data_IF_110623055784
#
_entry.id   IF_110623055784
#
_cell.length_a   1.000
_cell.length_b   1.000
_cell.length_c   1.000
_cell.angle_alpha   90.00
_cell.angle_beta   90.00
_cell.angle_gamma   90.00
#
_symmetry.space_group_name_H-M   'P 1'
#
loop_
_entity.id
_entity.type
_entity.pdbx_description
1 polymer ?
#
# COMPACT_ATOMS: atom_id res chain seq x y z
N UNK A 1 -23.85 18.34 -33.37
CA UNK A 1 -23.82 17.67 -31.87
C UNK A 1 -23.68 16.50 -32.28
N UNK A 2 -22.81 15.82 -31.51
CA UNK A 2 -22.14 14.05 -31.79
C UNK A 2 -22.98 14.24 -30.06
N UNK A 3 -23.77 13.20 -29.90
CA UNK A 3 -23.60 12.49 -28.38
C UNK A 3 -23.01 12.49 -28.34
N UNK A 4 -22.79 12.30 -26.33
CA UNK A 4 -21.61 11.53 -25.60
C UNK A 4 -22.46 9.88 -25.25
N UNK A 5 -21.72 8.95 -24.84
CA UNK A 5 -22.03 8.33 -24.23
C UNK A 5 -20.63 7.12 -24.22
N UNK A 6 -20.84 6.19 -23.16
CA UNK A 6 -21.41 6.25 -21.67
C UNK A 6 -20.48 6.07 -20.81
N UNK A 7 -21.00 6.71 -19.65
CA UNK A 7 -20.71 5.56 -17.66
C UNK A 7 -19.29 5.08 -18.14
N UNK A 8 -18.47 5.85 -17.20
CA UNK A 8 -17.40 4.75 -16.09
C UNK A 8 -16.44 4.54 -16.35
N UNK A 9 -15.19 5.34 -17.39
CA UNK A 9 -13.38 5.08 -17.01
C UNK A 9 -13.28 5.65 -15.93
N UNK A 10 -12.35 4.48 -15.35
CA UNK A 10 -11.66 4.91 -14.14
C UNK A 10 -11.02 6.54 -14.15
N UNK A 11 -11.37 7.76 -13.57
CA UNK A 11 -10.66 8.72 -13.72
C UNK A 11 -8.44 8.74 -13.91
N UNK A 12 -8.06 7.76 -12.96
CA UNK A 12 -6.77 7.41 -12.57
C UNK A 12 -6.68 6.42 -13.51
N UNK A 13 -5.08 6.17 -14.48
CA UNK A 13 -4.54 5.28 -15.29
C UNK A 13 -3.81 4.47 -13.94
N UNK A 14 -3.80 2.85 -13.42
CA UNK A 14 -2.94 2.68 -12.86
C UNK A 14 -1.66 2.44 -12.68
N UNK A 15 -0.70 3.13 -11.84
CA UNK A 15 0.58 3.08 -12.37
C UNK A 15 1.37 1.56 -11.68
N UNK A 16 1.83 1.39 -12.98
CA UNK A 16 2.75 -0.63 -12.69
C UNK A 16 4.21 -0.11 -12.25
N UNK A 17 4.56 -0.68 -10.73
CA UNK A 17 6.02 -0.39 -11.56
C UNK A 17 6.82 -1.70 -12.17
N UNK A 18 7.86 -1.58 -12.77
CA UNK A 18 8.44 -2.39 -13.47
C UNK A 18 10.06 -2.60 -12.99
N UNK A 19 10.47 -3.98 -12.94
CA UNK A 19 12.48 -4.10 -12.35
C UNK A 19 12.91 -3.76 -13.91
N UNK A 20 13.92 -3.25 -13.49
CA UNK A 20 14.95 -3.18 -15.10
C UNK A 20 15.49 -4.05 -15.27
N UNK A 21 16.70 -4.85 -16.11
CA UNK A 21 18.02 -5.14 -16.02
C UNK A 21 19.16 -4.28 -15.61
N UNK A 22 20.36 -4.11 -14.83
CA UNK A 22 21.21 -3.67 -15.05
C UNK A 22 22.16 -3.94 -16.44
N UNK A 23 22.47 -3.11 -17.33
CA UNK A 23 23.22 -3.13 -18.33
C UNK A 23 24.59 -2.67 -18.21
N UNK A 24 25.65 -3.66 -18.08
CA UNK A 24 27.12 -3.12 -17.97
C UNK A 24 27.60 -2.99 -19.32
N UNK A 25 27.56 -1.91 -19.54
CA UNK A 25 28.62 -1.73 -21.08
C UNK A 25 29.79 -2.85 -21.24
N UNK A 26 29.73 -3.01 -22.33
CA UNK A 26 31.23 -3.11 -23.14
C UNK A 26 32.10 -2.32 -23.06
N UNK A 27 32.65 -1.83 -22.75
CA UNK A 27 33.48 -0.91 -23.25
C UNK A 27 33.82 -0.09 -21.81
N UNK A 28 34.95 0.81 -21.98
CA UNK A 28 34.98 1.77 -20.55
C UNK A 28 34.09 2.69 -20.48
N UNK A 29 33.32 2.72 -19.50
CA UNK A 29 32.27 3.55 -19.04
C UNK A 29 32.51 3.40 -17.52
N UNK A 30 31.81 4.73 -16.93
CA UNK A 30 32.00 5.01 -15.55
C UNK A 30 30.75 4.58 -15.13
N UNK A 31 29.73 4.53 -15.74
CA UNK A 31 27.88 4.79 -15.32
C UNK A 31 27.41 3.07 -15.59
N UNK A 32 26.68 3.22 -14.38
CA UNK A 32 25.43 1.84 -14.92
C UNK A 32 24.25 2.58 -15.77
N UNK A 33 23.58 1.49 -16.14
CA UNK A 33 22.59 1.41 -17.30
C UNK A 33 21.61 0.99 -16.91
N UNK A 34 20.41 1.02 -16.46
CA UNK A 34 19.26 0.32 -16.34
C UNK A 34 18.43 0.25 -17.31
N UNK A 35 18.39 -0.82 -17.88
CA UNK A 35 17.57 -1.21 -19.26
C UNK A 35 16.00 -2.23 -18.92
N UNK A 36 15.32 -1.42 -19.69
CA UNK A 36 14.13 -2.48 -19.59
C UNK A 36 13.58 -2.56 -21.05
N UNK A 37 12.99 -4.08 -21.71
CA UNK A 37 12.44 -3.57 -23.07
C UNK A 37 11.43 -3.05 -23.06
N UNK A 38 11.27 -2.34 -24.07
CA UNK A 38 9.76 -1.63 -24.31
C UNK A 38 8.57 -2.20 -24.16
N UNK A 39 8.75 -3.79 -24.80
CA UNK A 39 7.68 -4.78 -24.76
C UNK A 39 6.85 -4.94 -23.75
N UNK A 40 7.56 -4.84 -22.27
CA UNK A 40 6.75 -4.55 -21.34
C UNK A 40 6.36 -3.26 -20.88
N UNK A 41 6.60 -2.52 -20.99
CA UNK A 41 6.17 -0.45 -21.01
C UNK A 41 5.16 -0.95 -22.18
N UNK A 42 5.09 -1.40 -22.92
CA UNK A 42 4.22 -1.21 -24.07
C UNK A 42 2.85 -1.87 -23.98
N UNK A 43 3.08 -3.51 -23.49
CA UNK A 43 1.64 -4.25 -22.90
C UNK A 43 1.02 -3.18 -21.74
N UNK A 44 1.74 -3.16 -20.51
CA UNK A 44 0.96 -2.06 -19.62
C UNK A 44 0.37 -0.89 -20.06
N UNK A 45 0.58 -0.23 -21.33
CA UNK A 45 0.61 1.20 -21.80
C UNK A 45 -0.78 0.67 -22.50
N UNK A 46 -1.15 -0.79 -23.57
CA UNK A 46 -1.70 -0.96 -23.68
C UNK A 46 -3.29 -1.28 -23.36
N UNK A 47 -2.94 -1.88 -21.65
CA UNK A 47 -3.73 -2.24 -21.38
C UNK A 47 -4.27 -1.63 -20.67
N UNK A 48 -4.32 0.15 -20.40
CA UNK A 48 -4.68 1.31 -20.03
C UNK A 48 -4.24 2.06 -18.95
N UNK A 49 -2.51 1.22 -18.29
CA UNK A 49 -1.83 1.58 -17.31
C UNK A 49 -0.97 2.57 -17.51
N UNK A 50 -0.19 2.68 -16.75
CA UNK A 50 1.18 3.67 -16.58
C UNK A 50 2.62 2.57 -16.24
N UNK A 51 3.17 2.61 -17.08
CA UNK A 51 4.75 1.90 -16.49
C UNK A 51 5.70 2.88 -16.15
N UNK A 52 6.44 2.31 -14.69
CA UNK A 52 7.40 3.35 -13.93
C UNK A 52 8.44 2.13 -14.32
N UNK A 53 9.28 2.33 -14.46
CA UNK A 53 10.71 2.02 -14.28
C UNK A 53 11.24 2.11 -12.51
N UNK A 54 11.60 0.86 -11.65
CA UNK A 54 12.14 0.83 -10.69
C UNK A 54 13.58 1.05 -10.47
N UNK A 55 14.17 2.25 -10.22
CA UNK A 55 15.60 1.88 -9.72
C UNK A 55 16.17 1.20 -8.99
N UNK A 56 17.28 0.82 -8.68
CA UNK A 56 17.31 -0.62 -7.67
C UNK A 56 17.85 0.60 -6.20
N UNK A 57 17.03 1.31 -5.54
CA UNK A 57 17.19 2.00 -4.38
C UNK A 57 16.32 1.37 -3.35
N UNK A 58 17.38 0.24 -2.63
CA UNK A 58 15.99 -0.63 -1.85
C UNK A 58 15.62 0.35 -0.38
N UNK A 59 16.14 1.31 -0.34
CA UNK A 59 15.48 2.25 0.86
C UNK A 59 13.92 3.10 0.32
N UNK A 60 13.95 2.82 -0.90
CA UNK A 60 12.56 3.65 -1.20
C UNK A 60 11.66 3.24 -1.52
N UNK A 61 11.57 1.53 -1.44
CA UNK A 61 10.69 0.64 -1.80
C UNK A 61 9.32 0.89 -1.14
N UNK A 62 9.17 1.53 -0.01
CA UNK A 62 8.06 1.75 0.45
C UNK A 62 7.40 3.12 -0.36
N UNK A 63 8.05 3.99 -0.54
CA UNK A 63 7.88 4.97 -0.91
C UNK A 63 7.12 4.98 -2.31
N UNK A 64 7.81 4.56 -3.16
CA UNK A 64 8.02 3.33 -4.24
C UNK A 64 6.33 2.94 -4.63
N UNK A 65 6.49 1.91 -3.70
CA UNK A 65 5.12 1.01 -4.07
C UNK A 65 4.05 2.09 -3.66
N UNK A 66 4.17 3.03 -2.65
CA UNK A 66 2.67 4.40 -2.15
C UNK A 66 2.10 4.88 -3.20
N UNK A 67 3.41 4.95 -4.14
CA UNK A 67 2.78 5.58 -5.35
C UNK A 67 2.29 4.78 -6.56
N UNK A 68 2.33 3.69 -6.21
CA UNK A 68 1.95 2.29 -7.58
C UNK A 68 0.92 1.31 -6.85
N UNK A 69 0.33 1.30 -8.25
CA UNK A 69 -0.85 0.28 -7.87
C UNK A 69 -0.89 -0.93 -8.14
N UNK A 70 0.20 -1.55 -9.01
CA UNK A 70 0.78 -2.91 -8.77
C UNK A 70 2.21 -2.84 -9.32
N UNK A 71 3.22 -3.98 -9.06
CA UNK A 71 4.29 -4.43 -9.29
C UNK A 71 4.15 -5.47 -10.64
N UNK A 72 5.07 -5.14 -11.56
CA UNK A 72 5.64 -6.36 -12.65
C UNK A 72 6.82 -6.48 -12.16
N UNK A 73 7.54 -7.74 -11.97
CA UNK A 73 8.65 -8.56 -12.27
C UNK A 73 9.06 -8.96 -13.12
N UNK A 74 10.02 -7.95 -13.95
CA UNK A 74 10.14 -8.59 -15.68
C UNK A 74 11.33 -10.04 -15.64
N UNK A 75 11.29 -10.63 -16.59
CA UNK A 75 11.85 -11.58 -16.84
C UNK A 75 13.56 -11.03 -17.41
N UNK A 76 14.80 -11.76 -17.25
CA UNK A 76 16.04 -11.64 -17.44
C UNK A 76 16.26 -11.50 -19.21
N UNK A 77 17.45 -11.49 -19.63
CA UNK A 77 17.58 -11.51 -21.19
C UNK A 77 17.61 -12.46 -21.48
N UNK A 78 17.19 -13.20 -22.17
CA UNK A 78 17.14 -14.55 -22.84
C UNK A 78 18.32 -15.28 -22.86
N UNK A 79 18.03 -16.38 -21.83
CA UNK A 79 19.41 -17.38 -21.47
C UNK A 79 20.80 -16.86 -20.68
N UNK A 80 20.45 -15.51 -20.51
CA UNK A 80 21.28 -14.71 -18.73
C UNK A 80 20.35 -15.23 -17.69
N UNK A 81 21.49 -15.53 -16.92
CA UNK A 81 21.29 -15.31 -15.11
C UNK A 81 20.91 -13.73 -14.43
N UNK A 82 19.88 -13.53 -13.65
CA UNK A 82 20.14 -12.14 -13.37
C UNK A 82 21.44 -11.86 -12.62
N UNK A 83 22.01 -10.95 -12.62
CA UNK A 83 22.65 -10.14 -11.49
C UNK A 83 22.53 -10.18 -10.33
N UNK A 84 23.40 -10.57 -9.66
CA UNK A 84 22.59 -10.71 -8.04
C UNK A 84 22.73 -9.90 -7.47
N UNK A 85 22.63 -8.60 -7.58
CA UNK A 85 22.28 -7.26 -7.36
C UNK A 85 21.09 -7.26 -7.54
N UNK A 86 20.38 -7.71 -8.99
CA UNK A 86 18.91 -7.40 -9.55
C UNK A 86 18.14 -8.55 -8.50
N UNK A 87 18.45 -9.65 -8.21
CA UNK A 87 17.67 -10.81 -7.47
C UNK A 87 17.68 -10.25 -5.99
N UNK A 88 18.61 -9.51 -5.92
CA UNK A 88 18.56 -9.06 -4.48
C UNK A 88 17.75 -7.97 -3.41
N UNK A 89 17.54 -6.82 -4.78
CA UNK A 89 17.10 -5.67 -5.29
C UNK A 89 15.12 -6.78 -5.35
N UNK A 90 15.03 -7.72 -6.14
CA UNK A 90 13.92 -8.56 -6.41
C UNK A 90 13.07 -8.88 -5.57
N UNK A 91 13.75 -9.55 -4.79
CA UNK A 91 13.38 -10.24 -3.31
C UNK A 91 13.15 -9.07 -2.37
N UNK A 92 13.62 -7.82 -2.43
CA UNK A 92 12.91 -7.58 -1.33
C UNK A 92 11.63 -6.51 -1.81
N UNK A 93 11.99 -5.99 -3.49
CA UNK A 93 10.55 -5.89 -3.48
C UNK A 93 9.78 -6.74 -3.46
N UNK A 94 9.70 -7.89 -3.95
CA UNK A 94 8.54 -8.99 -3.77
C UNK A 94 8.10 -9.13 -2.07
N UNK A 95 8.89 -8.78 -0.89
CA UNK A 95 8.26 -9.13 0.15
C UNK A 95 7.75 -8.04 0.29
N UNK A 96 8.34 -6.89 0.23
CA UNK A 96 7.54 -5.14 0.61
C UNK A 96 6.35 -5.08 -0.43
N UNK A 97 6.24 -5.55 -1.23
CA UNK A 97 4.74 -5.60 -2.42
C UNK A 97 3.56 -6.34 -1.73
N UNK A 98 4.15 -7.93 -1.44
CA UNK A 98 3.21 -8.88 -0.98
C UNK A 98 2.78 -8.44 0.43
N UNK A 99 3.59 -7.67 1.55
CA UNK A 99 3.25 -6.87 2.56
C UNK A 99 2.36 -6.03 2.66
N UNK A 100 2.47 -4.77 1.55
CA UNK A 100 1.28 -3.97 0.91
C UNK A 100 0.43 -4.78 0.55
N UNK A 101 -0.17 -5.80 0.08
CA UNK A 101 -0.55 -6.61 -0.53
C UNK A 101 -1.05 -5.77 -2.15
N UNK A 102 -0.01 -5.52 -2.64
CA UNK A 102 -0.26 -4.92 -3.90
C UNK A 102 0.12 -6.08 -5.04
N UNK A 103 -1.21 -5.86 -6.31
CA UNK A 103 -1.20 -7.19 -7.05
C UNK A 103 0.81 -7.06 -7.69
N UNK A 104 0.85 -8.51 -7.65
CA UNK A 104 1.96 -8.65 -8.38
C UNK A 104 1.70 -9.20 -9.34
N UNK A 105 2.83 -9.33 -10.67
CA UNK A 105 2.77 -9.89 -11.73
C UNK A 105 4.67 -10.33 -11.82
N UNK A 106 5.14 -11.74 -11.74
CA UNK A 106 5.94 -11.92 -12.13
C UNK A 106 5.72 -13.08 -13.48
N UNK A 107 7.38 -12.54 -15.07
CA UNK A 107 6.83 -12.78 -16.11
C UNK A 107 8.75 -13.86 -16.06
N UNK A 108 8.46 -14.82 -16.53
CA UNK A 108 10.00 -15.64 -16.49
C UNK A 108 10.21 -15.51 -15.04
N UNK A 109 11.96 -15.17 -14.93
CA UNK A 109 12.32 -14.98 -13.85
C UNK A 109 11.35 -14.46 -12.67
N UNK A 110 10.85 -13.04 -12.91
CA UNK A 110 10.23 -12.90 -12.09
C UNK A 110 8.80 -13.67 -11.43
N UNK A 111 8.28 -14.71 -11.90
CA UNK A 111 8.00 -16.31 -11.54
C UNK A 111 8.52 -16.73 -10.89
N UNK A 112 9.74 -17.27 -11.15
CA UNK A 112 10.81 -17.73 -10.53
C UNK A 112 11.00 -17.26 -9.02
N UNK A 113 11.35 -16.06 -9.20
CA UNK A 113 11.25 -15.17 -7.58
C UNK A 113 10.28 -15.57 -6.68
N UNK A 114 8.98 -14.94 -7.41
CA UNK A 114 8.04 -15.07 -6.73
C UNK A 114 7.42 -16.55 -6.07
N UNK A 115 8.00 -17.87 -6.84
CA UNK A 115 7.83 -18.96 -6.85
C UNK A 115 8.52 -19.25 -5.42
N UNK A 116 10.16 -18.63 -5.35
CA UNK A 116 10.51 -19.01 -4.41
C UNK A 116 10.70 -18.62 -3.04
N UNK A 117 10.35 -16.83 -3.05
CA UNK A 117 10.04 -16.73 -2.18
C UNK A 117 8.37 -17.08 -1.65
N UNK A 118 7.35 -17.58 -2.15
CA UNK A 118 6.36 -18.89 -2.03
C UNK A 118 6.48 -20.16 -1.30
N UNK A 119 7.68 -20.49 -1.35
CA UNK A 119 8.42 -21.62 -0.78
C UNK A 119 8.33 -23.34 -1.66
N UNK A 120 8.63 -22.76 -3.08
CA UNK A 120 8.84 -23.21 -4.33
C UNK A 120 9.93 -23.69 -4.35
N UNK A 121 10.07 -25.09 -5.10
CA UNK A 121 11.59 -25.55 -5.23
C UNK A 121 11.61 -25.19 -7.09
N UNK A 122 13.47 -25.12 -7.32
CA UNK A 122 13.62 -25.65 -8.87
C UNK A 122 14.13 -25.93 -9.20
N UNK A 123 14.24 -26.74 -10.61
CA UNK A 123 15.04 -27.45 -11.40
C UNK A 123 16.08 -26.11 -12.16
N UNK A 124 17.03 -25.77 -12.10
CA UNK A 124 18.42 -25.44 -12.45
C UNK A 124 18.41 -26.24 -14.09
N UNK A 125 17.99 -27.24 -14.62
CA UNK A 125 18.03 -28.01 -15.76
C UNK A 125 16.78 -28.69 -16.05
N UNK A 126 15.76 -27.94 -16.82
CA UNK A 126 15.08 -29.08 -17.22
C UNK A 126 15.38 -29.78 -18.02
N UNK A 127 15.56 -31.61 -17.37
CA UNK A 127 16.15 -32.29 -18.15
C UNK A 127 15.61 -32.68 -19.36
N UNK A 128 17.00 -32.31 -20.43
CA UNK A 128 16.32 -32.87 -21.76
C UNK A 128 15.25 -34.42 -22.06
N UNK A 129 14.15 -33.99 -21.98
CA UNK A 129 12.87 -35.12 -21.80
C UNK A 129 12.60 -35.30 -20.35
N UNK A 130 11.35 -35.43 -19.94
CA UNK A 130 10.64 -36.69 -19.51
C UNK A 130 9.47 -36.80 -20.35
N UNK A 131 9.34 -35.76 -21.74
CA UNK A 131 8.80 -36.18 -22.39
C UNK A 131 9.26 -35.88 -23.93
N UNK A 132 9.40 -36.19 -25.18
CA UNK A 132 10.51 -35.87 -26.35
C UNK A 132 8.97 -34.74 -26.78
N UNK A 133 8.67 -34.13 -26.18
CA UNK A 133 7.33 -33.34 -26.71
C UNK A 133 6.92 -32.32 -27.09
N UNK A 134 7.72 -31.15 -25.65
CA UNK A 134 7.68 -29.84 -25.51
C UNK A 134 9.02 -29.60 -25.58
N UNK A 135 9.40 -28.14 -26.53
CA UNK A 135 10.36 -27.57 -26.36
C UNK A 135 10.21 -26.08 -25.94
N UNK A 136 10.48 -25.49 -24.74
CA UNK A 136 10.66 -24.80 -23.81
C UNK A 136 12.16 -23.50 -24.49
N UNK A 137 12.84 -23.66 -25.44
CA UNK A 137 13.45 -22.82 -25.88
C UNK A 137 13.67 -22.97 -27.87
N UNK A 138 12.46 -22.67 -28.56
CA UNK A 138 12.43 -23.01 -29.46
C UNK A 138 13.46 -22.00 -30.58
N UNK A 139 13.67 -20.99 -30.03
CA UNK A 139 14.08 -19.84 -30.35
C UNK A 139 15.17 -18.76 -29.91
N UNK A 140 15.75 -18.62 -29.64
CA UNK A 140 16.52 -17.22 -28.94
C UNK A 140 15.69 -16.33 -28.78
N UNK A 141 14.82 -15.87 -29.17
CA UNK A 141 13.43 -15.04 -28.85
C UNK A 141 11.89 -15.33 -29.01
N UNK A 142 11.24 -14.71 -28.16
CA UNK A 142 10.10 -15.19 -27.58
C UNK A 142 8.90 -14.59 -28.44
N UNK A 143 9.09 -14.50 -29.40
CA UNK A 143 8.25 -13.76 -30.58
C UNK A 143 7.54 -14.44 -31.24
N UNK A 144 7.43 -16.00 -31.14
CA UNK A 144 6.31 -16.49 -31.78
C UNK A 144 5.49 -18.03 -30.85
N UNK A 145 4.80 -18.40 -30.91
CA UNK A 145 4.26 -19.34 -30.41
C UNK A 145 5.22 -20.67 -30.42
N UNK A 146 5.06 -21.30 -29.20
CA UNK A 146 6.19 -21.94 -28.99
C UNK A 146 4.93 -23.62 -28.87
N UNK A 147 3.84 -23.75 -27.71
CA UNK A 147 3.50 -25.22 -27.47
C UNK A 147 1.98 -24.94 -26.87
N UNK A 148 1.43 -25.32 -26.52
CA UNK A 148 0.13 -25.43 -25.67
C UNK A 148 -0.08 -25.61 -24.35
N UNK A 149 -0.41 -24.86 -23.44
CA UNK A 149 -0.31 -24.86 -21.97
C UNK A 149 -2.32 -25.13 -21.60
N UNK A 150 -2.12 -26.60 -20.92
CA UNK A 150 -3.42 -26.13 -20.02
C UNK A 150 -3.89 -26.08 -18.92
N UNK A 151 -4.86 -24.81 -18.94
CA UNK A 151 -5.47 -23.71 -17.92
C UNK A 151 -6.39 -24.49 -16.86
N UNK A 152 -5.63 -24.74 -15.74
CA UNK A 152 -6.66 -25.20 -14.53
C UNK A 152 -7.88 -25.03 -14.13
N UNK A 153 -8.83 -25.17 -13.84
CA UNK A 153 -10.44 -24.56 -14.00
C UNK A 153 -10.90 -24.12 -12.51
N UNK A 154 -11.28 -22.71 -12.57
CA UNK A 154 -11.59 -22.02 -11.29
C UNK A 154 -9.97 -21.26 -11.01
N UNK A 155 -9.00 -21.01 -11.98
CA UNK A 155 -7.97 -20.06 -12.17
C UNK A 155 -8.43 -18.75 -12.73
N UNK A 156 -7.66 -17.60 -12.25
CA UNK A 156 -8.09 -16.58 -12.88
C UNK A 156 -7.61 -16.75 -14.60
N UNK A 157 -6.45 -17.43 -14.49
CA UNK A 157 -6.50 -17.81 -15.87
C UNK A 157 -7.29 -18.53 -17.03
N UNK A 158 -8.22 -19.25 -16.53
CA UNK A 158 -9.78 -19.82 -16.41
C UNK A 158 -10.46 -19.10 -17.05
N UNK A 159 -10.90 -17.89 -16.26
CA UNK A 159 -11.76 -16.73 -16.30
C UNK A 159 -11.56 -16.05 -17.22
N UNK A 160 -10.24 -15.60 -17.90
CA UNK A 160 -9.79 -15.05 -19.17
C UNK A 160 -10.07 -15.71 -20.80
N UNK A 161 -9.62 -17.26 -20.61
CA UNK A 161 -9.54 -17.91 -21.25
C UNK A 161 -11.00 -18.59 -21.69
N UNK A 162 -11.63 -19.06 -20.93
CA UNK A 162 -12.78 -19.57 -20.81
C UNK A 162 -12.40 -21.05 -20.56
N UNK A 163 -11.59 -21.09 -20.09
CA UNK A 163 -10.90 -22.21 -19.59
C UNK A 163 -9.90 -23.40 -20.87
N UNK A 164 -9.65 -24.60 -20.68
CA UNK A 164 -9.23 -25.26 -21.75
C UNK A 164 -7.78 -24.90 -21.77
N UNK A 165 -7.19 -24.85 -22.99
CA UNK A 165 -6.14 -24.77 -23.53
C UNK A 165 -5.62 -23.85 -24.34
N UNK A 166 -4.69 -22.95 -24.07
CA UNK A 166 -4.07 -21.97 -24.42
C UNK A 166 -2.38 -22.49 -25.33
N UNK A 167 -2.19 -21.19 -26.67
CA UNK A 167 -0.73 -21.22 -27.10
C UNK A 167 -0.20 -20.11 -26.42
N UNK A 168 1.44 -20.27 -26.35
CA UNK A 168 2.17 -19.47 -25.42
C UNK A 168 3.28 -19.24 -26.45
N UNK A 169 4.20 -18.33 -26.38
CA UNK A 169 5.32 -18.59 -26.04
C UNK A 169 6.57 -18.84 -25.73
N UNK A 170 7.93 -19.68 -25.70
CA UNK A 170 8.50 -19.68 -24.30
C UNK A 170 10.30 -19.65 -24.81
N UNK A 171 10.89 -19.62 -23.60
CA UNK A 171 11.76 -18.99 -23.62
C UNK A 171 12.65 -19.21 -22.39
N UNK A 172 12.47 -20.73 -21.65
CA UNK A 172 13.13 -20.75 -20.80
C UNK A 172 13.73 -22.22 -20.37
N UNK A 173 14.96 -22.18 -19.17
CA UNK A 173 15.50 -23.29 -19.14
C UNK A 173 15.36 -24.14 -17.57
N UNK A 174 14.76 -23.07 -16.82
CA UNK A 174 13.97 -23.25 -15.34
C UNK A 174 12.83 -23.46 -15.17
N UNK A 175 12.42 -24.12 -14.74
CA UNK A 175 10.77 -24.49 -13.92
C UNK A 175 10.82 -24.48 -12.50
N UNK A 176 9.15 -24.18 -12.26
CA UNK A 176 9.12 -23.99 -10.65
C UNK A 176 8.61 -25.83 -10.66
N UNK A 177 8.66 -26.33 -9.53
CA UNK A 177 8.90 -27.60 -9.22
C UNK A 177 8.36 -27.74 -7.72
N UNK A 178 7.87 -28.65 -7.20
CA UNK A 178 7.35 -29.11 -5.94
C UNK A 178 5.89 -28.31 -5.56
N UNK A 179 5.87 -28.20 -4.41
CA UNK A 179 4.59 -27.46 -4.06
C UNK A 179 5.37 -26.03 -2.61
N UNK A 180 4.41 -24.91 -2.62
CA UNK A 180 4.70 -23.50 -2.02
C UNK A 180 2.98 -23.33 -1.35
N UNK A 181 3.24 -21.82 -0.97
CA UNK A 181 1.92 -21.24 -0.81
C UNK A 181 1.56 -20.02 -1.96
N UNK A 182 1.49 -21.61 -3.57
CA UNK A 182 0.32 -21.22 -4.34
C UNK A 182 -0.28 -22.47 -4.92
N UNK A 183 -1.00 -22.10 -5.86
CA UNK A 183 -1.88 -22.67 -6.51
C UNK A 183 -1.36 -22.93 -8.14
N UNK A 184 -1.14 -23.46 -8.56
CA UNK A 184 -1.17 -23.89 -10.07
C UNK A 184 -2.34 -23.43 -10.81
N UNK A 185 -2.00 -23.02 -11.87
CA UNK A 185 -3.18 -22.15 -12.65
C UNK A 185 -3.05 -22.75 -14.32
N UNK A 186 -1.98 -23.31 -14.53
CA UNK A 186 -1.49 -24.00 -16.11
C UNK A 186 -0.28 -24.62 -15.98
N UNK A 187 -0.09 -25.63 -16.97
CA UNK A 187 1.09 -26.27 -17.17
C UNK A 187 0.96 -27.16 -18.64
N UNK A 188 2.07 -27.22 -19.12
CA UNK A 188 2.49 -27.78 -20.29
C UNK A 188 2.44 -29.33 -20.24
N UNK A 189 2.29 -29.74 -21.49
CA UNK A 189 2.13 -30.97 -21.93
C UNK A 189 2.55 -31.99 -20.83
N UNK A 190 4.03 -31.57 -20.96
CA UNK A 190 4.92 -32.64 -20.00
C UNK A 190 5.29 -32.24 -18.43
N UNK A 191 4.32 -31.60 -17.88
CA UNK A 191 3.60 -31.47 -16.56
C UNK A 191 4.54 -30.01 -16.01
N UNK A 192 5.31 -29.76 -16.79
CA UNK A 192 5.82 -28.00 -16.11
C UNK A 192 5.03 -27.53 -15.93
N UNK A 193 5.04 -26.01 -14.65
CA UNK A 193 4.27 -25.28 -14.41
C UNK A 193 4.89 -23.79 -15.22
N UNK A 194 3.65 -23.78 -16.17
CA UNK A 194 3.48 -22.14 -16.65
C UNK A 194 2.99 -21.25 -15.66
N UNK A 195 2.03 -21.67 -14.93
CA UNK A 195 1.86 -20.71 -14.35
C UNK A 195 1.01 -20.87 -13.01
N UNK A 196 1.30 -20.18 -11.83
CA UNK A 196 0.39 -19.92 -10.47
C UNK A 196 -0.22 -18.75 -10.29
N UNK A 197 -1.08 -19.05 -8.95
CA UNK A 197 -1.96 -17.95 -8.64
C UNK A 197 -0.85 -17.88 -6.49
N UNK A 198 -0.46 -16.64 -6.29
CA UNK A 198 0.31 -17.25 -5.23
C UNK A 198 -0.68 -16.65 -4.04
N UNK A 199 -0.67 -17.28 -2.67
CA UNK A 199 -1.55 -17.16 -1.81
C UNK A 199 -0.87 -16.07 -1.14
N UNK A 200 -1.11 -14.88 -1.34
CA UNK A 200 -0.78 -13.73 -1.13
C UNK A 200 -1.99 -12.69 -0.60
N UNK A 201 -1.82 -11.77 0.46
CA UNK A 201 -3.16 -10.80 0.57
C UNK A 201 -3.77 -9.86 -0.54
N UNK A 202 -2.70 -9.64 -1.72
CA UNK A 202 -2.99 -9.12 -2.70
C UNK A 202 -3.25 -9.97 -4.03
N UNK A 203 -3.44 -9.17 -5.27
CA UNK A 203 -3.27 -10.15 -6.36
C UNK A 203 -1.75 -11.04 -6.83
N UNK A 204 -1.29 -12.07 -6.89
CA UNK A 204 -0.18 -12.86 -7.00
C UNK A 204 -0.96 -13.43 -8.36
N UNK A 205 0.49 -13.26 -8.98
CA UNK A 205 0.20 -14.12 -10.72
C UNK A 205 1.75 -14.46 -10.86
N UNK A 206 2.54 -15.96 -10.85
CA UNK A 206 3.17 -15.71 -11.86
C UNK A 206 3.46 -16.64 -13.27
N UNK A 207 3.85 -16.15 -14.05
CA UNK A 207 4.09 -16.35 -15.71
C UNK A 207 5.43 -17.63 -16.03
N UNK A 208 5.21 -18.35 -16.70
CA UNK A 208 6.48 -18.40 -16.89
C UNK A 208 7.11 -18.34 -18.49
N UNK A 209 6.28 -17.98 -19.67
CA UNK A 209 6.13 -17.77 -20.99
C UNK A 209 5.83 -16.15 -20.83
N UNK A 210 6.17 -15.45 -22.17
CA UNK A 210 5.96 -14.20 -22.26
C UNK A 210 5.51 -13.18 -22.90
N UNK A 211 3.83 -13.46 -21.94
CA UNK A 211 2.74 -12.73 -22.53
C UNK A 211 3.08 -11.14 -23.32
N UNK A 212 4.19 -10.45 -22.68
CA UNK A 212 4.83 -9.06 -23.67
C UNK A 212 4.90 -8.94 -24.98
N UNK A 213 5.03 -10.16 -25.79
CA UNK A 213 4.68 -10.12 -26.52
C UNK A 213 3.84 -10.00 -27.31
N UNK A 214 2.61 -10.30 -26.68
CA UNK A 214 1.24 -10.15 -27.29
C UNK A 214 0.73 -10.50 -28.38
N UNK A 215 0.94 -12.06 -28.12
CA UNK A 215 1.02 -12.85 -29.59
C UNK A 215 -0.36 -13.19 -30.02
N UNK A 216 -0.65 -12.84 -28.97
CA UNK A 216 -2.60 -13.69 -28.59
C UNK A 216 -3.29 -12.61 -27.73
N UNK A 217 -4.48 -12.84 -27.86
CA UNK A 217 -5.61 -12.07 -26.99
C UNK A 217 -5.65 -12.26 -26.11
N UNK A 218 -5.45 -13.91 -25.65
CA UNK A 218 -5.18 -14.29 -24.50
C UNK A 218 -3.96 -13.56 -23.43
N UNK A 219 -2.89 -13.01 -24.58
CA UNK A 219 -1.83 -11.93 -23.72
C UNK A 219 -2.12 -11.20 -23.13
N UNK A 220 -2.47 -10.36 -24.17
CA UNK A 220 -3.38 -9.08 -23.69
C UNK A 220 -4.54 -9.51 -22.59
N UNK A 221 -5.19 -10.57 -22.93
CA UNK A 221 -6.12 -10.21 -21.56
C UNK A 221 -5.46 -10.36 -20.05
N UNK A 222 -4.58 -11.14 -19.78
CA UNK A 222 -3.74 -11.15 -18.82
C UNK A 222 -3.22 -9.65 -18.46
N UNK A 223 -2.54 -8.65 -19.43
CA UNK A 223 -2.22 -7.27 -18.93
C UNK A 223 -3.44 -6.62 -19.25
N UNK A 224 -4.70 -7.00 -19.49
CA UNK A 224 -5.96 -6.42 -18.89
C UNK A 224 -6.08 -6.36 -17.69
N UNK A 225 -6.31 -7.55 -17.33
CA UNK A 225 -6.63 -8.14 -15.76
C UNK A 225 -5.96 -7.85 -14.65
N UNK A 226 -4.31 -7.52 -15.15
CA UNK A 226 -3.62 -7.02 -13.77
C UNK A 226 -3.75 -5.70 -14.08
N UNK A 227 -3.77 -5.10 -15.09
CA UNK A 227 -3.65 -3.50 -14.43
C UNK A 227 -5.52 -3.41 -14.08
N UNK A 228 -6.69 -3.94 -14.06
CA UNK A 228 -7.44 -3.47 -13.54
C UNK A 228 -7.57 -4.10 -12.54
N UNK A 229 -7.02 -5.06 -11.97
CA UNK A 229 -6.94 -5.56 -10.38
C UNK A 229 -6.21 -4.58 -9.85
N UNK A 230 -5.27 -4.26 -10.19
CA UNK A 230 -4.17 -2.82 -9.87
C UNK A 230 -5.08 -1.71 -9.63
N UNK A 231 -5.71 -1.63 -11.50
CA UNK A 231 -6.91 0.04 -10.58
C UNK A 231 -7.56 0.02 -9.59
N UNK A 232 -8.96 -1.68 -8.90
CA UNK A 232 -9.51 -1.58 -7.81
C UNK A 232 -8.74 -1.16 -7.06
N UNK A 233 -7.39 -1.53 -6.88
CA UNK A 233 -7.02 -1.22 -5.28
C UNK A 233 -6.50 0.05 -5.25
N UNK A 234 -5.93 0.30 -6.30
CA UNK A 234 -5.58 2.00 -5.96
C UNK A 234 -6.87 2.98 -5.49
N UNK A 235 -8.54 2.34 -6.72
CA UNK A 235 -9.69 3.16 -6.22
C UNK A 235 -9.91 2.64 -4.91
N UNK A 236 -9.66 1.79 -4.28
CA UNK A 236 -10.05 1.27 -2.73
C UNK A 236 -8.85 1.84 -1.77
N UNK A 237 -7.32 2.17 -2.33
CA UNK A 237 -6.32 2.74 -1.24
C UNK A 237 -5.74 4.43 -1.76
N UNK A 238 -7.00 5.32 -2.26
CA UNK A 238 -6.51 6.79 -2.05
C UNK A 238 -5.23 6.86 -0.79
N UNK A 239 -4.35 7.52 -1.01
CA UNK A 239 -3.10 7.85 -0.52
C UNK A 239 -2.73 7.42 0.71
N UNK A 240 -2.37 5.61 0.75
CA UNK A 240 -2.05 5.22 1.89
C UNK A 240 -0.63 5.29 2.37
N UNK A 241 -0.60 6.56 3.06
CA UNK A 241 1.11 6.31 3.46
C UNK A 241 0.99 4.88 4.21
N UNK A 242 2.09 4.20 4.11
CA UNK A 242 2.52 3.12 4.91
C UNK A 242 3.20 3.63 6.19
N UNK A 243 2.43 4.13 6.96
CA UNK A 243 2.43 4.63 8.28
C UNK A 243 1.24 3.78 8.81
N UNK A 244 2.00 2.39 9.90
CA UNK A 244 0.44 1.93 10.33
C UNK A 244 -0.68 2.73 10.64
N UNK A 245 -1.63 2.22 10.31
CA UNK A 245 -3.02 3.42 10.36
C UNK A 245 -3.32 4.04 11.54
N UNK A 246 -3.31 5.37 11.39
CA UNK A 246 -3.98 5.98 12.71
C UNK A 246 -4.40 5.12 13.90
N UNK A 247 -5.25 4.45 13.17
CA UNK A 247 -6.34 3.46 14.00
C UNK A 247 -5.10 2.33 14.89
N UNK A 248 -4.51 2.01 13.47
CA UNK A 248 -3.13 0.89 14.01
C UNK A 248 -2.29 1.73 14.99
N UNK A 249 -1.54 2.62 15.19
CA UNK A 249 -0.79 3.13 16.09
C UNK A 249 -1.71 3.59 17.35
N UNK A 250 -3.20 4.01 17.78
CA UNK A 250 -3.83 3.78 18.53
C UNK A 250 -3.64 2.80 19.06
N UNK A 251 -4.04 1.41 18.38
CA UNK A 251 -3.97 -0.04 18.98
C UNK A 251 -2.23 -0.37 19.58
N UNK A 252 -1.77 -0.23 18.89
CA UNK A 252 -0.02 -0.10 18.76
C UNK A 252 0.04 0.31 20.35
N UNK A 253 -0.59 1.24 21.08
CA UNK A 253 -0.28 2.36 22.26
C UNK A 253 -1.56 1.84 23.42
N UNK A 254 -1.97 0.54 22.86
CA UNK A 254 -2.71 0.24 23.97
C UNK A 254 -4.73 1.21 24.02
N UNK A 255 -4.85 2.32 23.03
CA UNK A 255 -5.46 2.79 22.76
C UNK A 255 -6.69 2.55 22.12
N UNK A 256 -8.09 3.08 22.06
CA UNK A 256 -8.94 3.23 21.04
C UNK A 256 -10.03 4.43 20.94
N UNK A 257 -10.41 4.62 20.00
CA UNK A 257 -10.84 6.10 19.98
C UNK A 257 -12.55 5.67 21.28
N UNK A 258 -12.96 6.50 21.83
CA UNK A 258 -13.72 7.24 22.41
C UNK A 258 -15.11 6.72 21.54
N UNK A 259 -16.01 6.05 22.24
CA UNK A 259 -17.67 6.92 21.20
C UNK A 259 -17.90 8.19 21.66
N UNK A 260 -18.08 8.66 20.57
CA UNK A 260 -19.17 9.97 20.25
C UNK A 260 -19.60 10.41 21.24
N UNK A 261 -20.08 11.30 21.76
CA UNK A 261 -21.40 11.78 22.85
C UNK A 261 -21.68 13.05 21.73
N UNK A 262 -22.80 13.10 22.02
CA UNK A 262 -23.87 14.37 21.41
C UNK A 262 -23.31 15.69 22.28
N UNK A 263 -23.10 16.54 21.89
CA UNK A 263 -22.99 17.77 23.25
C UNK A 263 -23.78 18.38 23.83
N UNK A 264 -23.57 18.05 25.22
CA UNK A 264 -24.32 18.77 25.88
C UNK A 264 -25.26 19.99 26.20
N UNK A 265 -25.21 20.48 24.99
CA UNK A 265 -25.50 22.13 24.63
C UNK A 265 -25.86 22.62 22.94
N UNK A 266 -25.97 23.90 23.36
CA UNK A 266 -26.65 24.85 22.07
C UNK A 266 -25.13 25.10 21.06
N UNK A 267 -24.36 23.91 20.57
CA UNK A 267 -23.28 24.01 19.77
C UNK A 267 -23.30 22.27 19.22
N UNK A 268 -21.91 22.40 18.29
CA UNK A 268 -21.86 21.35 17.71
C UNK A 268 -20.37 20.74 18.09
N UNK A 269 -20.07 19.18 17.66
CA UNK A 269 -18.68 18.73 18.63
C UNK A 269 -17.70 19.23 17.74
N UNK A 270 -17.91 19.07 16.47
CA UNK A 270 -17.07 20.14 15.27
C UNK A 270 -17.71 20.54 14.38
N UNK A 271 -17.11 21.43 13.33
CA UNK A 271 -17.93 22.15 12.34
C UNK A 271 -16.37 22.58 11.40
N UNK A 272 -16.92 21.74 9.49
CA UNK A 272 -15.98 21.97 8.45
C UNK A 272 -16.43 23.37 7.68
N UNK A 273 -15.64 24.24 7.52
CA UNK A 273 -15.47 25.36 7.05
C UNK A 273 -14.56 25.37 5.37
N UNK A 274 -14.59 24.61 4.04
CA UNK A 274 -13.70 23.88 3.61
C UNK A 274 -12.86 22.59 3.54
N UNK A 275 -11.78 22.96 3.98
CA UNK A 275 -11.11 22.07 4.31
C UNK A 275 -10.46 22.15 5.68
N UNK A 276 -10.98 23.53 6.76
CA UNK A 276 -11.03 23.13 7.80
C UNK A 276 -11.72 23.19 8.72
N UNK A 277 -11.98 21.73 9.90
CA UNK A 277 -12.25 21.52 10.57
C UNK A 277 -11.98 22.06 11.78
N UNK A 278 -12.71 22.48 12.98
CA UNK A 278 -12.72 22.98 14.10
C UNK A 278 -13.36 22.76 14.73
N UNK A 279 -13.10 21.30 15.99
CA UNK A 279 -13.53 20.99 16.91
C UNK A 279 -13.69 21.49 18.32
N UNK A 280 -14.81 21.64 18.66
CA UNK A 280 -14.87 22.31 19.82
C UNK A 280 -14.04 21.67 21.45
N UNK A 281 -13.76 22.38 22.28
CA UNK A 281 -13.41 22.11 23.23
C UNK A 281 -13.67 20.50 24.08
N UNK A 282 -12.80 19.75 23.91
CA UNK A 282 -12.90 18.28 24.65
C UNK A 282 -12.62 18.12 25.81
N UNK A 283 -13.20 17.74 26.74
CA UNK A 283 -12.86 17.23 28.61
C UNK A 283 -12.10 15.78 28.49
N UNK A 284 -11.15 15.32 29.33
CA UNK A 284 -10.91 13.75 29.65
C UNK A 284 -11.80 12.72 30.17
N UNK A 285 -12.41 12.46 29.08
CA UNK A 285 -13.59 11.20 29.28
C UNK A 285 -13.11 10.22 28.82
N UNK A 286 -13.27 8.83 29.74
CA UNK A 286 -12.58 7.98 29.72
C UNK A 286 -14.06 6.90 29.87
N UNK A 287 -14.83 6.14 28.63
CA UNK A 287 -16.02 5.52 28.87
C UNK A 287 -16.92 6.21 29.39
N UNK A 288 -17.26 7.68 28.55
CA UNK A 288 -18.05 8.55 29.10
C UNK A 288 -18.14 9.34 30.40
N UNK A 289 -17.31 8.95 31.66
CA UNK A 289 -17.06 9.24 32.70
C UNK A 289 -15.96 9.95 32.66
N UNK A 290 -15.96 11.46 34.06
CA UNK A 290 -14.94 12.02 33.88
C UNK A 290 -13.51 11.47 34.35
N UNK A 291 -12.05 11.39 33.77
CA UNK A 291 -11.16 11.06 34.06
C UNK A 291 -10.74 11.11 35.93
N UNK A 292 -10.67 13.05 35.72
CA UNK A 292 -10.05 12.74 37.27
C UNK A 292 -10.89 14.61 36.99
N UNK A 293 -11.07 15.25 38.49
CA UNK A 293 -11.57 16.38 38.52
C UNK A 293 -10.53 16.90 39.50
N UNK A 294 -10.45 18.67 39.65
CA UNK A 294 -9.27 19.09 40.15
C UNK A 294 -8.18 19.86 39.82
N UNK A 295 -7.44 20.38 40.62
CA UNK A 295 -6.63 21.77 39.85
C UNK A 295 -4.95 21.26 40.09
N UNK A 296 -4.16 21.16 38.87
CA UNK A 296 -2.99 21.31 38.97
C UNK A 296 -2.69 22.25 39.98
N UNK A 297 -1.54 21.98 41.22
CA UNK A 297 -0.75 22.72 41.85
C UNK A 297 -1.82 23.16 43.12
N UNK A 298 -2.89 22.11 43.35
CA UNK A 298 -3.73 21.39 44.44
C UNK A 298 -4.90 20.33 43.97
N UNK A 299 -4.05 19.30 44.05
CA UNK A 299 -4.65 17.71 44.12
C UNK A 299 -4.13 17.30 43.14
N UNK A 300 -4.18 17.62 41.67
CA UNK A 300 -3.94 16.81 40.49
C UNK A 300 -2.35 17.26 40.39
N UNK A 301 -1.60 16.24 40.26
CA UNK A 301 0.10 15.82 39.83
C UNK A 301 0.17 16.72 38.11
N UNK A 302 1.63 16.83 37.95
CA UNK A 302 1.61 17.20 36.69
C UNK A 302 1.31 15.91 35.71
N UNK A 303 1.20 14.96 35.92
CA UNK A 303 1.50 13.32 35.05
C UNK A 303 0.15 13.61 35.13
N UNK A 304 -0.84 13.20 36.27
CA UNK A 304 -2.24 13.38 35.62
C UNK A 304 -2.95 14.34 35.00
N UNK A 305 -2.65 15.13 34.74
CA UNK A 305 -2.42 16.58 34.13
C UNK A 305 -2.28 16.59 32.42
N UNK A 306 -0.99 15.43 32.61
CA UNK A 306 -0.72 15.14 30.80
C UNK A 306 -1.23 13.94 30.46
N UNK A 307 -2.08 12.87 31.73
CA UNK A 307 -2.94 11.93 30.94
C UNK A 307 -4.10 12.49 30.82
N UNK A 308 -4.59 13.47 31.58
CA UNK A 308 -5.87 14.30 31.17
C UNK A 308 -5.76 14.75 29.70
N UNK A 309 -4.85 15.45 29.73
CA UNK A 309 -4.70 16.43 28.10
C UNK A 309 -4.30 15.33 27.31
N UNK A 310 -4.23 13.86 27.02
CA UNK A 310 -4.23 13.14 26.16
C UNK A 310 -5.34 11.91 26.11
N UNK A 311 -6.36 12.43 27.23
CA UNK A 311 -7.63 11.73 26.62
C UNK A 311 -8.75 12.84 26.34
N UNK A 312 -8.34 13.57 26.69
CA UNK A 312 -9.17 15.42 26.15
C UNK A 312 -8.88 15.33 24.76
N UNK A 313 -7.40 14.99 24.45
CA UNK A 313 -7.32 14.56 22.78
C UNK A 313 -8.10 13.86 21.78
N UNK A 314 -7.64 12.84 22.59
CA UNK A 314 -8.86 10.97 21.95
C UNK A 314 -9.95 11.73 22.13
N UNK A 315 -10.68 12.52 23.02
CA UNK A 315 -11.90 12.82 22.51
C UNK A 315 -12.21 14.06 21.45
N UNK A 316 -11.53 14.92 21.17
CA UNK A 316 -11.38 15.36 19.96
C UNK A 316 -11.24 15.07 18.58
N UNK A 317 -10.25 13.81 19.14
CA UNK A 317 -9.97 13.07 17.79
C UNK A 317 -11.06 12.47 17.37
N UNK A 318 -11.92 11.64 18.37
CA UNK A 318 -13.33 11.04 17.64
C UNK A 318 -14.22 11.77 17.22
N UNK A 319 -14.32 13.42 17.49
CA UNK A 319 -15.14 14.12 17.30
C UNK A 319 -14.76 14.82 15.52
N UNK A 320 -13.52 14.67 15.59
CA UNK A 320 -12.65 15.11 14.33
C UNK A 320 -13.14 13.99 13.22
N UNK A 321 -12.88 12.73 13.54
CA UNK A 321 -12.95 11.47 12.14
C UNK A 321 -14.41 11.16 12.28
N UNK A 322 -15.19 11.60 13.06
CA UNK A 322 -16.51 11.50 12.52
C UNK A 322 -17.35 12.25 11.75
N UNK A 323 -16.36 13.55 11.38
CA UNK A 323 -16.66 14.57 10.69
C UNK A 323 -15.34 14.27 9.29
N UNK A 324 -14.80 14.09 9.43
CA UNK A 324 -13.55 13.84 8.62
C UNK A 324 -14.15 12.07 7.92
N UNK A 325 -15.00 11.22 8.38
CA UNK A 325 -15.24 9.67 7.93
C UNK A 325 -14.11 9.13 7.81
N UNK A 326 -12.55 9.63 7.96
CA UNK A 326 -11.55 8.61 7.93
C UNK A 326 -10.40 9.37 8.26
N UNK A 327 -9.31 9.05 9.13
CA UNK A 327 -8.20 9.81 9.15
C UNK A 327 -6.95 10.05 8.30
N UNK A 328 -7.30 9.14 7.42
CA UNK A 328 -6.46 9.42 6.58
C UNK A 328 -6.60 10.63 5.33
N UNK A 329 -7.76 11.75 5.75
CA UNK A 329 -8.11 12.97 5.27
C UNK A 329 -7.35 13.94 6.14
N UNK A 330 -6.86 13.61 6.81
CA UNK A 330 -6.35 14.59 8.16
C UNK A 330 -4.96 14.97 7.39
N UNK A 331 -4.77 15.97 6.99
CA UNK A 331 -3.18 16.11 6.04
C UNK A 331 -2.73 16.94 7.36
N UNK A 332 -2.85 17.98 8.20
CA UNK A 332 -2.74 18.43 9.45
C UNK A 332 -3.24 19.31 10.64
N UNK A 333 -2.76 19.77 11.42
CA UNK A 333 -3.19 20.48 12.71
C UNK A 333 -2.56 22.03 12.79
N UNK A 334 -3.82 22.90 12.25
CA UNK A 334 -3.49 24.12 12.51
C UNK A 334 -3.79 24.61 13.78
N UNK A 335 -4.09 23.99 14.84
CA UNK A 335 -4.06 24.79 16.30
C UNK A 335 -4.20 23.34 16.94
N UNK A 336 -3.66 23.72 18.42
CA UNK A 336 -4.16 23.14 19.28
C UNK A 336 -3.85 24.18 20.75
N UNK A 337 -5.28 24.22 20.94
CA UNK A 337 -5.24 25.06 22.61
C UNK A 337 -5.68 23.81 23.56
N UNK A 338 -4.92 24.27 24.91
CA UNK A 338 -4.84 23.62 26.02
C UNK A 338 -5.03 24.86 27.49
N UNK A 339 -6.62 24.25 27.85
CA UNK A 339 -6.67 24.95 29.25
C UNK A 339 -6.72 24.39 30.03
N UNK A 340 -6.01 24.48 31.40
CA UNK A 340 -5.63 24.24 32.14
C UNK A 340 -6.03 24.53 33.96
N UNK A 341 -7.07 23.73 34.17
CA UNK A 341 -7.44 24.01 35.55
C UNK A 341 -6.70 24.09 36.52
N UNK A 342 -6.04 24.96 36.91
CA UNK A 342 -4.66 24.99 37.90
C UNK A 342 -4.67 26.38 39.12
N UNK A 343 -3.84 26.24 39.81
CA UNK A 343 -3.79 27.38 41.16
C UNK A 343 -3.11 28.78 40.56
N UNK A 344 -2.80 30.03 40.70
CA UNK A 344 -2.34 30.95 40.43
C UNK A 344 -0.59 30.48 40.18
N UNK A 345 -0.64 29.94 41.15
CA UNK A 345 1.04 29.42 40.92
C UNK A 345 1.74 28.58 40.68
N UNK A 346 0.76 28.04 39.67
CA UNK A 346 1.07 26.66 39.06
C UNK A 346 1.75 27.16 37.14
N UNK A 347 2.63 26.94 37.28
CA UNK A 347 2.77 27.77 35.69
C UNK A 347 3.63 26.95 34.60
N UNK A 348 3.50 25.67 35.20
CA UNK A 348 3.63 24.15 34.12
C UNK A 348 2.94 23.88 33.27
N UNK A 349 1.69 24.85 32.79
CA UNK A 349 0.63 24.39 31.76
C UNK A 349 1.04 23.87 30.62
N UNK A 350 2.75 24.17 30.19
CA UNK A 350 2.64 23.50 28.80
C UNK A 350 3.44 22.12 28.91
N UNK A 351 3.47 21.58 30.19
CA UNK A 351 4.15 20.49 30.10
C UNK A 351 3.09 19.58 30.18
N UNK A 352 1.77 19.80 30.78
CA UNK A 352 0.40 19.22 30.74
C UNK A 352 0.26 19.41 29.33
N UNK A 353 -0.24 20.11 28.65
CA UNK A 353 -1.04 20.57 27.31
C UNK A 353 -0.11 19.12 26.56
N UNK A 354 1.35 18.78 26.43
CA UNK A 354 2.76 17.69 25.86
C UNK A 354 1.58 16.85 25.92
N UNK A 355 0.99 16.17 26.97
CA UNK A 355 0.14 14.88 26.79
C UNK A 355 -0.52 14.68 25.80
N UNK A 356 -1.30 15.68 25.30
CA UNK A 356 -1.99 15.98 23.75
C UNK A 356 -0.77 15.97 22.85
N UNK A 357 0.03 16.99 22.74
CA UNK A 357 0.74 17.42 21.58
C UNK A 357 1.69 16.29 21.01
N UNK A 358 2.39 15.15 22.30
CA UNK A 358 2.91 14.25 21.82
C UNK A 358 1.97 13.02 21.51
N UNK A 359 0.92 13.08 21.78
CA UNK A 359 -0.32 11.46 21.50
C UNK A 359 -0.35 12.29 20.07
N UNK A 360 -0.58 13.64 19.05
CA UNK A 360 -0.98 13.94 18.34
C UNK A 360 0.56 13.35 17.25
N UNK A 361 1.97 14.13 17.95
CA UNK A 361 3.07 13.34 17.06
C UNK A 361 3.13 11.88 16.97
N UNK A 362 2.79 10.82 17.72
CA UNK A 362 2.79 9.64 17.88
C UNK A 362 1.78 8.95 16.61
N UNK A 363 0.28 9.53 16.99
CA UNK A 363 -0.29 8.89 15.82
C UNK A 363 -0.68 9.71 14.43
N UNK A 364 0.21 10.61 14.15
CA UNK A 364 0.49 11.88 13.09
C UNK A 364 1.49 12.01 12.60
N UNK A 365 2.65 11.15 12.09
CA UNK A 365 4.25 11.40 12.25
C UNK A 365 4.46 12.38 11.34
N UNK A 366 3.44 12.26 10.13
CA UNK A 366 3.78 12.75 8.96
C UNK A 366 2.95 14.28 8.87
N UNK A 367 2.15 14.78 9.97
CA UNK A 367 1.26 15.76 9.67
C UNK A 367 1.34 16.30 11.32
N UNK A 368 1.81 16.25 12.48
CA UNK A 368 1.49 16.66 13.94
C UNK A 368 1.79 17.70 14.06
N UNK A 369 2.87 18.52 13.19
CA UNK A 369 2.89 19.94 13.50
C UNK A 369 1.70 20.88 13.67
N UNK A 370 1.58 21.73 15.17
CA UNK A 370 0.42 22.87 15.13
C UNK A 370 1.13 23.94 15.70
N UNK A 371 0.41 25.06 15.49
CA UNK A 371 0.59 26.17 16.40
C UNK A 371 0.13 26.00 17.50
N UNK A 372 0.26 26.04 19.02
CA UNK A 372 0.00 25.84 20.09
C UNK A 372 -0.59 26.76 21.11
N UNK A 373 -1.14 26.89 21.92
CA UNK A 373 -1.69 28.04 23.22
C UNK A 373 -1.71 26.88 24.39
N UNK A 374 -1.26 27.18 25.30
CA UNK A 374 -1.47 26.62 27.23
C UNK A 374 -1.13 27.54 27.87
N UNK A 375 -2.94 27.53 28.53
CA UNK A 375 -2.91 28.93 29.31
C UNK A 375 -3.56 27.99 30.74
N UNK A 376 -3.19 28.71 31.72
CA UNK A 376 -4.12 28.36 32.80
C UNK A 376 -5.50 29.24 33.25
N UNK A 377 -6.30 28.32 33.72
CA UNK A 377 -7.60 29.00 34.43
C UNK A 377 -8.32 28.56 35.61
N UNK A 378 -9.06 29.26 35.97
CA UNK A 378 -9.34 29.05 37.55
C UNK A 378 -10.66 27.72 37.19
N UNK A 379 -10.98 27.18 36.40
CA UNK A 379 -12.40 26.54 36.33
C UNK A 379 -12.30 25.65 35.27
N UNK A 380 -12.92 24.83 34.82
CA UNK A 380 -13.49 24.30 33.25
C UNK A 380 -14.59 23.33 33.35
N UNK A 381 -15.53 23.18 32.77
CA UNK A 381 -16.44 22.02 32.63
C UNK A 381 -16.21 21.09 33.30
N UNK A 382 -17.48 20.34 34.21
CA UNK A 382 -17.41 19.41 34.94
C UNK A 382 -16.13 19.42 36.14
N UNK A 383 -15.25 20.52 36.03
CA UNK A 383 -14.42 20.62 37.16
C UNK A 383 -13.19 19.79 36.87
N UNK A 384 -13.03 19.20 35.13
CA UNK A 384 -11.79 18.43 34.95
C UNK A 384 -10.40 19.37 35.00
N UNK A 385 -9.34 19.16 34.81
CA UNK A 385 -8.15 19.63 35.35
C UNK A 385 -7.54 19.87 33.62
N UNK A 386 -8.38 19.07 32.61
CA UNK A 386 -8.04 19.93 31.45
C UNK A 386 -9.05 19.81 30.14
N UNK A 387 -9.10 21.11 29.51
CA UNK A 387 -9.45 21.21 27.99
C UNK A 387 -8.97 21.41 26.94
N UNK A 388 -9.27 20.55 25.99
CA UNK A 388 -8.31 20.38 24.55
C UNK A 388 -9.39 21.04 23.58
N UNK A 389 -8.73 21.68 22.65
CA UNK A 389 -9.45 22.32 21.55
C UNK A 389 -8.85 22.01 20.46
N UNK A 390 -9.38 21.77 19.36
CA UNK A 390 -8.17 21.15 17.62
C UNK A 390 -8.95 21.67 16.80
N UNK A 391 -8.16 22.41 16.24
CA UNK A 391 -8.28 23.43 13.98
C UNK A 391 -7.20 21.74 13.69
N UNK A 392 -8.19 21.30 12.60
CA UNK A 392 -7.59 20.47 11.51
C UNK A 392 -7.60 20.50 9.63
N UNK A 393 -6.82 19.95 9.12
CA UNK A 393 -7.09 20.65 7.84
C UNK A 393 -7.16 19.37 7.47
N UNK A 394 -8.26 19.07 6.56
CA UNK A 394 -8.54 17.80 5.49
C UNK A 394 -8.09 18.22 4.25
N UNK A 395 -7.53 16.71 3.61
CA UNK A 395 -7.91 16.89 1.64
C UNK A 395 -9.06 16.90 1.35
N UNK A 396 -9.08 17.13 0.26
CA UNK A 396 -10.00 17.52 -0.82
C UNK A 396 -11.01 16.16 -0.52
N UNK A 397 -12.59 15.85 -0.83
CA UNK A 397 -13.39 15.53 -1.10
C UNK A 397 -13.06 14.96 -2.37
N UNK A 398 -12.95 13.96 -3.09
CA UNK A 398 -12.90 13.46 -4.36
C UNK A 398 -14.15 13.95 -4.59
N UNK A 399 -15.07 14.56 -5.52
CA UNK A 399 -15.80 14.87 -6.24
C UNK A 399 -16.43 14.71 -7.26
#
# INVERSE_FOLDING_TARGET
>A
MIPPSPEGRPTRRAIILLTPDIDDPVGPSTERTYAVRANYAAAISEAGGVPLILPYETQALAAALDLADGVLITGTIPGTEGAAERRSFELKLIEHAITAGKPLLGICHGMQLIGEWLGGTFTRSLPASHSKTVDHMPSAVADRIAHDIAVEPGSVLADISGGGTAQVNSLHRHALTGVGRFRVAARARDGVIEAFEGETPGFCLGIQWHPEYRLTDFDRAIFRMFVVRSAARGAKSGPATLHCSVRGRLAALGLALPEVSEPPGAFVGAVRTGDIVTVSGQVPLKDRTVLRTGHLGNGVSLEDGRECARWACLNALAQLERIAGRFDRVKGFVRLAGYVAATADFTQHGAVVDGASELLREIFPACWPHARLAVGVGSLPRGVPVEIELTALLGDAEG
#
